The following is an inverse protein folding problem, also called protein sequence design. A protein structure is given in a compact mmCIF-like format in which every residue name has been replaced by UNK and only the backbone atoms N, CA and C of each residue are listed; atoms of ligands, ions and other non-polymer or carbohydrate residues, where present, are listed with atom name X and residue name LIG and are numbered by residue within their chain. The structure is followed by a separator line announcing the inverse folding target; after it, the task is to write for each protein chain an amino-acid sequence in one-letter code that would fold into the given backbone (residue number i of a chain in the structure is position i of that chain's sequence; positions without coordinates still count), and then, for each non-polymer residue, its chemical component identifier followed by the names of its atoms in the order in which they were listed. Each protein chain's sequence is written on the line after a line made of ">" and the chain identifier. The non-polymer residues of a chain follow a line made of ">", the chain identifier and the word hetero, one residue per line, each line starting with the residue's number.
data_IF_836222837709
#
_entry.id   IF_836222837709
#
_cell.length_a   1.000
_cell.length_b   1.000
_cell.length_c   1.000
_cell.angle_alpha   90.00
_cell.angle_beta   90.00
_cell.angle_gamma   90.00
#
_symmetry.space_group_name_H-M   'P 1'
#
loop_
_entity.id
_entity.type
_entity.pdbx_description
1 polymer ?
#
# COMPACT_ATOMS: atom_id res chain seq x y z
N UNK A 1 -4.93 27.24 9.85
CA UNK A 1 -5.57 27.40 10.87
C UNK A 1 -3.97 27.25 12.25
N UNK A 2 -4.14 28.16 13.07
CA UNK A 2 -2.96 27.67 14.12
C UNK A 2 -3.31 26.36 14.76
N UNK A 3 -2.32 25.37 14.76
CA UNK A 3 -2.40 24.26 15.19
C UNK A 3 -2.17 24.13 16.66
N UNK A 4 -3.56 23.64 16.95
CA UNK A 4 -4.25 23.54 18.57
C UNK A 4 -4.40 22.20 19.25
N UNK A 5 -4.54 21.18 18.34
CA UNK A 5 -4.54 20.15 18.90
C UNK A 5 -3.44 19.17 18.09
N UNK A 6 -3.16 17.64 19.23
CA UNK A 6 -2.17 17.03 18.07
C UNK A 6 -2.94 16.86 16.98
N UNK A 7 -4.11 16.26 16.95
CA UNK A 7 -5.19 15.91 15.62
C UNK A 7 -4.63 16.81 14.34
N UNK A 8 -4.75 18.39 14.75
CA UNK A 8 -4.07 19.01 13.82
C UNK A 8 -2.79 18.98 13.08
N UNK A 9 -2.02 19.07 14.02
CA UNK A 9 -0.49 18.50 13.54
C UNK A 9 -0.58 16.86 12.64
N UNK A 10 -1.31 16.13 13.05
CA UNK A 10 -1.71 15.30 12.20
C UNK A 10 -1.51 15.11 10.88
N UNK A 11 -2.61 16.26 10.60
CA UNK A 11 -3.73 16.52 9.29
C UNK A 11 -2.92 17.52 8.77
N UNK A 12 -2.00 18.40 9.48
CA UNK A 12 -0.82 19.20 8.92
C UNK A 12 0.05 18.82 8.44
N UNK A 13 1.05 17.44 8.90
CA UNK A 13 1.81 16.59 8.58
C UNK A 13 1.84 15.85 7.27
N UNK A 14 0.02 15.32 7.24
CA UNK A 14 -0.21 14.35 6.09
C UNK A 14 -0.33 15.14 5.09
N UNK A 15 -0.87 17.11 5.19
CA UNK A 15 -0.86 17.79 4.09
C UNK A 15 0.03 18.41 3.28
N UNK A 16 1.29 18.13 4.25
CA UNK A 16 2.83 18.92 3.72
C UNK A 16 3.68 17.90 3.22
N UNK A 17 2.84 16.56 2.52
CA UNK A 17 3.44 15.38 1.77
C UNK A 17 4.87 14.51 2.76
N UNK A 18 4.74 15.17 3.94
CA UNK A 18 6.01 14.76 4.72
C UNK A 18 5.56 12.85 5.09
N UNK A 19 4.73 12.88 5.36
CA UNK A 19 3.62 11.76 5.35
C UNK A 19 3.72 10.84 4.50
N UNK A 20 3.74 11.13 3.30
CA UNK A 20 4.01 10.23 1.95
C UNK A 20 5.50 10.39 1.99
N UNK A 21 6.44 10.56 1.70
CA UNK A 21 7.71 10.87 2.29
C UNK A 21 7.92 9.72 2.87
N UNK A 22 7.53 10.06 4.07
CA UNK A 22 7.85 8.82 5.23
C UNK A 22 7.51 7.43 4.88
N UNK A 23 6.48 7.27 4.15
CA UNK A 23 5.39 6.03 3.70
C UNK A 23 6.60 5.40 2.64
N UNK A 24 6.92 6.11 1.99
CA UNK A 24 8.00 5.67 0.72
C UNK A 24 9.00 5.23 1.25
N UNK A 25 9.84 5.98 2.49
CA UNK A 25 11.20 5.85 2.59
C UNK A 25 10.78 3.88 3.08
N UNK A 26 10.21 4.37 4.55
CA UNK A 26 9.55 2.58 4.95
C UNK A 26 9.54 1.75 4.35
N UNK A 27 8.75 2.50 3.40
CA UNK A 27 8.89 1.11 2.11
C UNK A 27 10.45 0.51 1.57
N UNK A 28 10.67 1.48 0.79
CA UNK A 28 12.31 1.21 0.54
C UNK A 28 13.32 0.34 1.71
N UNK A 29 13.19 1.01 2.85
CA UNK A 29 14.02 0.49 3.73
C UNK A 29 13.38 -1.21 3.74
N UNK A 30 12.11 -1.37 4.21
CA UNK A 30 11.31 -3.21 3.99
C UNK A 30 12.14 -3.41 2.95
N UNK A 31 11.77 -2.90 1.85
CA UNK A 31 12.22 -3.74 0.69
C UNK A 31 14.19 -3.80 0.50
N UNK A 32 14.59 -3.37 1.01
CA UNK A 32 16.23 -3.92 1.32
C UNK A 32 16.35 -4.18 2.13
N UNK A 33 15.53 -5.21 2.93
CA UNK A 33 15.62 -6.03 4.22
C UNK A 33 15.96 -7.47 3.94
N UNK A 34 16.36 -8.13 5.07
CA UNK A 34 16.15 -9.41 4.65
C UNK A 34 14.52 -10.22 5.30
N UNK A 35 13.72 -9.15 5.78
CA UNK A 35 12.50 -9.86 6.29
C UNK A 35 11.70 -9.50 4.92
N UNK A 36 11.95 -8.86 4.25
CA UNK A 36 11.48 -8.81 3.16
C UNK A 36 12.09 -9.92 1.82
N UNK A 37 13.06 -10.50 1.72
CA UNK A 37 13.58 -11.99 1.23
C UNK A 37 12.90 -12.84 1.72
N UNK A 38 12.36 -13.18 2.93
CA UNK A 38 11.52 -14.10 4.00
C UNK A 38 10.38 -14.22 3.32
N UNK A 39 9.71 -12.57 3.12
CA UNK A 39 8.73 -12.66 3.39
C UNK A 39 8.19 -12.81 1.56
N UNK A 40 8.85 -12.79 0.66
CA UNK A 40 9.10 -13.49 -0.94
C UNK A 40 9.14 -14.74 -1.23
N UNK A 41 10.31 -15.38 -0.14
CA UNK A 41 9.80 -16.83 0.23
C UNK A 41 8.83 -17.73 0.68
N UNK A 42 8.08 -16.87 1.49
CA UNK A 42 7.39 -17.89 2.02
C UNK A 42 6.07 -17.42 0.85
N UNK A 43 5.77 -16.10 -0.29
CA UNK A 43 4.81 -16.30 -1.07
C UNK A 43 5.05 -17.12 -2.27
N UNK A 44 6.26 -17.38 -2.41
CA UNK A 44 6.68 -18.52 -3.43
C UNK A 44 6.12 -19.57 -2.96
N UNK A 45 6.75 -20.36 -1.68
CA UNK A 45 6.20 -21.02 -0.94
C UNK A 45 4.49 -21.70 -1.40
N UNK A 46 4.18 -20.89 -0.84
CA UNK A 46 2.82 -20.70 -0.90
C UNK A 46 1.97 -21.16 -2.25
N UNK A 47 2.90 -20.44 -3.15
CA UNK A 47 2.21 -19.75 -5.07
C UNK A 47 2.13 -20.99 -4.95
N UNK A 48 3.52 -22.15 -4.58
CA UNK A 48 3.78 -23.65 -5.26
C UNK A 48 3.29 -24.76 -5.04
N UNK A 49 2.98 -24.40 -3.54
CA UNK A 49 2.40 -25.64 -2.59
C UNK A 49 0.35 -25.58 -3.74
N UNK A 50 0.05 -24.43 -4.05
CA UNK A 50 -1.18 -23.92 -4.15
C UNK A 50 -1.18 -24.89 -6.10
N UNK A 51 -0.09 -24.49 -6.38
CA UNK A 51 -0.34 -25.13 -7.76
C UNK A 51 0.32 -26.83 -7.85
N UNK A 52 1.09 -27.32 -6.62
CA UNK A 52 0.79 -28.68 -6.18
C UNK A 52 -0.36 -29.31 -6.10
N UNK A 53 -1.44 -28.45 -4.92
CA UNK A 53 -2.64 -28.93 -4.11
C UNK A 53 -3.57 -28.93 -5.70
N UNK A 54 -3.88 -28.16 -6.65
CA UNK A 54 -5.47 -27.83 -7.89
C UNK A 54 -3.75 -27.88 -8.88
N UNK A 55 -3.41 -29.04 -9.56
CA UNK A 55 -3.04 -29.32 -11.13
C UNK A 55 -4.21 -28.23 -12.06
N UNK A 56 -5.32 -28.26 -11.76
CA UNK A 56 -6.00 -27.45 -12.79
C UNK A 56 -5.85 -25.44 -12.86
N UNK A 57 -5.49 -25.66 -11.46
CA UNK A 57 -5.31 -23.98 -11.71
C UNK A 57 -4.13 -23.49 -12.65
N UNK A 58 -3.15 -24.90 -12.70
CA UNK A 58 -2.38 -24.48 -14.01
C UNK A 58 -2.68 -23.92 -15.57
N UNK A 59 -3.77 -24.43 -15.79
CA UNK A 59 -4.90 -24.65 -16.69
C UNK A 59 -5.53 -23.05 -16.99
N UNK A 60 -5.75 -22.68 -15.87
CA UNK A 60 -6.91 -21.24 -15.39
C UNK A 60 -6.12 -20.26 -16.57
N UNK A 61 -7.21 -19.66 -16.61
CA UNK A 61 -6.53 -18.33 -17.26
C UNK A 61 -6.04 -17.35 -15.88
N UNK A 62 -4.58 -16.50 -16.45
CA UNK A 62 -3.71 -15.83 -15.42
C UNK A 62 -4.24 -15.32 -14.31
N UNK A 63 -5.66 -14.09 -14.90
CA UNK A 63 -5.89 -13.67 -13.75
C UNK A 63 -7.08 -14.12 -12.87
N UNK A 64 -7.39 -15.51 -13.27
CA UNK A 64 -8.21 -16.39 -12.10
C UNK A 64 -6.84 -16.93 -11.62
N UNK A 65 -5.73 -17.74 -11.92
CA UNK A 65 -4.43 -17.82 -11.05
C UNK A 65 -4.02 -16.82 -9.84
N UNK A 66 -3.90 -15.72 -10.14
CA UNK A 66 -3.73 -14.23 -9.43
C UNK A 66 -4.82 -14.71 -8.30
N UNK A 67 -5.67 -14.30 -8.70
CA UNK A 67 -7.08 -14.28 -8.03
C UNK A 67 -7.30 -15.44 -6.73
N UNK A 68 -7.02 -16.56 -7.28
CA UNK A 68 -6.93 -17.33 -6.26
C UNK A 68 -5.60 -17.93 -5.24
N UNK A 69 -4.23 -17.56 -5.91
CA UNK A 69 -3.04 -16.93 -5.10
C UNK A 69 -3.74 -15.95 -4.16
N UNK A 70 -3.78 -14.86 -4.57
CA UNK A 70 -4.28 -13.80 -3.11
C UNK A 70 -4.99 -13.92 -2.60
N UNK A 71 -6.40 -14.59 -2.62
CA UNK A 71 -7.10 -15.56 -1.94
C UNK A 71 -6.38 -16.76 -0.58
N UNK A 72 -5.22 -17.10 -1.57
CA UNK A 72 -4.80 -18.32 -0.19
C UNK A 72 -3.43 -16.93 0.56
N UNK A 73 -2.96 -16.05 -0.20
CA UNK A 73 -2.18 -15.51 0.51
C UNK A 73 -2.72 -14.64 1.64
N UNK A 74 -4.35 -14.42 1.34
CA UNK A 74 -4.59 -14.03 2.84
C UNK A 74 -5.39 -14.41 3.97
N UNK A 75 -5.24 -15.73 3.81
CA UNK A 75 -5.82 -16.73 4.93
C UNK A 75 -3.97 -16.39 6.07
N UNK A 76 -3.04 -16.48 5.14
CA UNK A 76 -1.90 -16.25 6.08
C UNK A 76 -1.32 -14.81 6.56
N UNK A 77 -1.31 -14.43 8.16
CA UNK A 77 -0.66 -13.28 8.20
C UNK A 77 0.60 -13.20 7.86
N UNK A 78 1.14 -13.28 6.70
CA UNK A 78 2.39 -12.91 6.30
C UNK A 78 2.76 -11.40 6.34
N UNK A 79 2.04 -10.38 6.06
CA UNK A 79 2.09 -9.27 6.21
C UNK A 79 2.76 -8.62 7.74
N UNK A 80 1.76 -9.17 9.01
CA UNK A 80 1.42 -8.77 10.56
C UNK A 80 3.19 -9.27 10.90
N UNK A 81 3.36 -10.24 10.04
CA UNK A 81 4.48 -11.16 10.85
C UNK A 81 5.94 -10.53 10.11
N UNK A 82 5.67 -10.27 8.51
CA UNK A 82 6.93 -9.14 8.14
C UNK A 82 7.13 -7.88 8.49
N UNK A 83 6.03 -7.09 9.06
CA UNK A 83 5.99 -6.05 9.66
C UNK A 83 6.29 -5.99 10.69
N UNK A 84 6.41 -6.96 11.89
CA UNK A 84 6.99 -7.35 13.21
C UNK A 84 8.15 -7.80 13.19
N UNK A 85 8.46 -8.12 12.54
CA UNK A 85 10.14 -8.67 12.16
C UNK A 85 11.01 -7.44 11.67
N UNK A 86 10.02 -6.47 10.95
CA UNK A 86 10.84 -5.31 10.48
C UNK A 86 11.07 -4.06 11.41
N UNK A 87 9.97 -4.32 12.34
CA UNK A 87 9.91 -2.93 13.37
C UNK A 87 10.82 -3.27 14.09
N UNK A 88 11.44 -4.25 14.56
CA UNK A 88 12.38 -4.45 14.92
C UNK A 88 13.70 -4.06 14.42
N UNK A 89 13.40 -3.95 13.08
CA UNK A 89 14.85 -3.79 12.29
C UNK A 89 14.70 -2.16 12.06
N UNK A 90 13.79 -2.28 11.87
CA UNK A 90 14.13 -0.33 11.39
C UNK A 90 13.31 0.70 11.98
N UNK A 91 12.25 0.69 12.74
CA UNK A 91 11.35 1.32 13.45
C UNK A 91 12.16 2.05 14.70
N UNK A 92 12.62 0.11 15.26
CA UNK A 92 13.45 0.65 16.95
C UNK A 92 15.15 1.32 16.73
N UNK A 93 15.15 1.24 15.12
CA UNK A 93 16.62 1.95 14.65
C UNK A 93 16.42 3.27 15.53
N UNK A 94 17.36 4.35 16.19
CA UNK A 94 17.45 5.87 16.58
C UNK A 94 17.14 6.88 15.63
N UNK A 95 17.69 6.99 13.99
CA UNK A 95 17.36 7.27 13.22
C UNK A 95 15.65 7.67 12.72
N UNK A 96 14.99 6.70 13.08
CA UNK A 96 13.58 7.30 12.72
C UNK A 96 12.77 8.17 13.03
N UNK A 97 12.60 7.74 14.77
CA UNK A 97 12.07 9.08 15.08
C UNK A 97 12.63 10.20 15.02
N UNK A 98 14.06 10.83 14.97
CA UNK A 98 14.88 11.69 14.87
C UNK A 98 14.45 12.62 13.50
N UNK A 99 13.54 11.71 13.14
CA UNK A 99 13.16 12.27 11.42
C UNK A 99 12.04 12.78 11.34
N UNK A 100 11.28 12.23 12.01
CA UNK A 100 10.16 12.48 12.44
C UNK A 100 9.69 13.71 13.32
N UNK A 101 10.31 13.71 14.32
CA UNK A 101 10.53 14.67 15.13
C UNK A 101 11.28 15.88 14.54
N UNK A 102 12.18 16.22 14.02
CA UNK A 102 12.46 17.30 12.85
C UNK A 102 11.57 17.65 11.69
N UNK A 103 10.51 16.85 11.12
CA UNK A 103 9.43 17.16 10.24
C UNK A 103 8.46 17.86 10.96
N UNK A 104 8.30 17.37 12.33
CA UNK A 104 7.19 17.62 13.32
C UNK A 104 7.38 19.24 13.29
N UNK A 105 8.73 19.35 14.03
CA UNK A 105 9.51 20.51 14.48
C UNK A 105 9.21 22.06 13.41
N UNK A 106 9.39 21.19 12.31
CA UNK A 106 9.76 22.38 11.46
C UNK A 106 8.18 22.88 10.92
N UNK A 107 7.02 21.75 10.99
CA UNK A 107 5.85 22.06 10.92
C UNK A 107 5.04 22.76 11.77
N UNK A 108 5.38 23.17 13.20
CA UNK A 108 5.47 23.69 14.14
C UNK A 108 6.19 25.04 13.84
N UNK A 109 7.25 25.15 13.66
CA UNK A 109 7.71 26.48 13.47
C UNK A 109 7.66 27.30 12.27
N UNK A 110 6.94 26.72 10.84
CA UNK A 110 6.35 27.18 9.82
C UNK A 110 5.07 27.68 10.14
N UNK A 111 4.43 26.80 11.15
CA UNK A 111 3.22 27.67 11.85
C UNK A 111 3.33 29.25 12.64
N UNK A 112 4.31 28.60 13.58
CA UNK A 112 4.35 29.91 14.42
C UNK A 112 5.12 31.44 13.40
N UNK A 113 5.73 30.85 12.34
CA UNK A 113 6.04 31.99 11.58
C UNK A 113 4.70 32.75 10.31
N UNK A 114 4.18 32.04 10.19
CA UNK A 114 2.33 32.13 9.68
C UNK A 114 1.60 33.03 10.34
N UNK A 115 1.06 32.42 11.98
CA UNK A 115 0.89 33.47 12.57
C UNK A 115 1.25 34.59 13.08
N UNK A 116 2.83 35.14 13.40
CA UNK A 116 3.11 36.08 13.79
C UNK A 116 2.77 36.81 11.92
N UNK A 117 2.96 36.37 10.64
CA UNK A 117 3.01 37.53 9.95
C UNK A 117 1.22 37.66 9.58
N UNK A 118 0.50 37.21 10.15
CA UNK A 118 -0.97 37.69 10.76
C UNK A 118 -1.47 38.30 11.40
N UNK A 119 -0.33 38.86 12.13
CA UNK A 119 -0.36 39.97 13.39
C UNK A 119 -0.96 39.32 14.81
N UNK A 120 -1.07 38.13 14.56
CA UNK A 120 -2.07 37.25 16.08
C UNK A 120 -0.98 37.51 16.67
N UNK A 121 -1.20 37.98 18.01
CA UNK A 121 0.27 38.23 19.17
C UNK A 121 0.29 36.71 19.66
N UNK A 122 1.25 36.22 19.66
CA UNK A 122 1.44 34.80 20.10
C UNK A 122 1.65 34.97 21.64
N UNK A 123 1.18 35.00 22.54
CA UNK A 123 1.39 34.55 24.26
C UNK A 123 1.69 33.37 24.22
N UNK A 124 2.96 33.21 24.12
CA UNK A 124 3.87 31.65 24.45
C UNK A 124 3.45 32.27 26.06
N UNK A 125 2.79 31.19 27.01
CA UNK A 125 3.01 31.24 28.55
C UNK A 125 3.84 30.17 28.92
N UNK A 126 5.59 30.13 29.06
CA UNK A 126 6.10 29.10 29.27
C UNK A 126 6.02 28.68 30.79
N UNK A 127 5.56 27.46 31.16
CA UNK A 127 4.92 26.42 32.20
C UNK A 127 3.43 26.51 32.02
N UNK A 128 2.71 26.60 30.90
CA UNK A 128 1.02 26.03 30.93
C UNK A 128 1.36 25.29 30.01
N UNK A 129 2.02 23.80 30.82
CA UNK A 129 1.94 22.94 31.08
C UNK A 129 -0.07 22.41 31.35
N UNK A 130 -0.17 21.49 30.60
CA UNK A 130 -1.75 21.57 30.06
C UNK A 130 -2.27 20.67 31.20
N UNK A 131 -2.83 21.61 32.09
CA UNK A 131 -3.91 21.19 33.04
C UNK A 131 -4.92 21.55 32.26
N UNK A 132 -5.18 19.91 31.81
CA UNK A 132 -6.63 20.13 31.00
C UNK A 132 -8.08 21.03 32.22
N UNK A 133 -8.26 21.97 31.17
CA UNK A 133 -9.11 22.99 31.42
C UNK A 133 -9.79 22.07 31.88
N UNK A 134 -10.32 21.68 33.27
CA UNK A 134 -10.98 21.09 34.11
C UNK A 134 -12.41 21.97 33.78
N UNK A 135 -13.53 21.46 33.42
CA UNK A 135 -14.25 22.67 32.46
C UNK A 135 -14.80 23.32 33.32
N UNK A 136 -14.64 24.57 33.85
CA UNK A 136 -15.47 25.54 34.88
C UNK A 136 -17.01 24.97 35.34
N UNK A 137 -17.00 24.42 36.37
CA UNK A 137 -18.27 24.03 36.90
C UNK A 137 -19.32 24.80 36.13
N UNK A 138 -20.48 24.81 35.79
CA UNK A 138 -21.21 25.83 35.49
C UNK A 138 -21.66 26.32 36.49
N UNK A 139 -21.97 27.46 37.15
CA UNK A 139 -22.65 28.08 37.98
C UNK A 139 -23.83 26.77 38.49
N UNK A 140 -23.98 26.50 39.89
CA UNK A 140 -24.73 25.88 40.04
C UNK A 140 -26.48 25.75 39.54
N UNK A 141 -26.53 24.87 39.02
CA UNK A 141 -27.77 25.15 38.17
C UNK A 141 -28.84 24.24 38.91
N UNK A 142 -29.99 25.10 39.73
CA UNK A 142 -30.48 24.24 40.44
C UNK A 142 -31.35 22.93 39.90
N UNK A 143 -31.02 22.37 40.46
CA UNK A 143 -31.11 20.54 40.47
C UNK A 143 -32.50 20.20 39.82
N UNK A 144 -32.36 19.82 38.31
CA UNK A 144 -33.52 19.33 37.26
C UNK A 144 -34.89 19.01 38.12
N UNK A 145 -36.09 18.99 37.96
CA UNK A 145 -36.79 18.17 38.53
C UNK A 145 -36.61 16.55 38.16
N UNK A 146 -36.81 15.52 39.37
CA UNK A 146 -36.61 14.36 39.18
C UNK A 146 -37.07 13.61 37.82
N UNK A 147 -36.72 12.88 36.79
CA UNK A 147 -36.93 12.23 35.86
C UNK A 147 -38.59 11.31 35.53
N UNK A 148 -39.16 11.49 35.53
CA UNK A 148 -40.67 10.99 35.85
C UNK A 148 -40.68 9.12 35.59
N UNK A 149 -40.84 8.31 35.99
CA UNK A 149 -40.50 6.70 36.07
C UNK A 149 -40.65 6.29 34.57
N UNK A 150 -39.82 5.37 34.15
CA UNK A 150 -39.67 5.06 32.79
C UNK A 150 -41.18 3.81 32.63
N UNK A 151 -41.02 4.49 31.68
CA UNK A 151 -42.76 3.65 31.03
C UNK A 151 -42.39 2.09 31.50
N UNK A 152 -43.19 1.36 32.11
CA UNK A 152 -42.82 -0.05 32.24
C UNK A 152 -42.87 -0.65 30.55
N UNK A 153 -41.34 -1.40 30.87
CA UNK A 153 -40.97 -1.90 29.54
C UNK A 153 -42.39 -2.62 28.54
N UNK A 154 -42.18 -2.69 27.62
CA UNK A 154 -43.52 -3.33 27.45
C UNK A 154 -42.61 -4.68 26.69
N UNK A 155 -42.82 -5.75 27.00
CA UNK A 155 -42.55 -7.26 26.63
C UNK A 155 -41.53 -7.42 25.68
N UNK A 156 -40.39 -8.00 25.26
CA UNK A 156 -39.68 -8.40 24.18
C UNK A 156 -40.63 -8.96 23.62
N UNK A 157 -40.43 -8.48 21.70
CA UNK A 157 -41.28 -8.94 20.74
C UNK A 157 -41.30 -10.65 20.78
N UNK A 158 -42.16 -11.34 21.02
CA UNK A 158 -41.84 -13.18 20.33
C UNK A 158 -41.47 -13.15 19.21
N UNK A 159 -40.69 -14.31 19.20
CA UNK A 159 -39.41 -14.41 17.72
C UNK A 159 -40.28 -15.12 16.74
N UNK A 160 -40.64 -14.64 15.67
CA UNK A 160 -41.47 -15.01 14.61
C UNK A 160 -41.49 -16.69 14.72
N UNK A 161 -42.19 -17.75 14.32
CA UNK A 161 -42.22 -19.10 13.90
C UNK A 161 -41.22 -19.43 12.77
N UNK A 162 -39.97 -20.54 12.86
CA UNK A 162 -39.00 -20.98 11.63
C UNK A 162 -40.35 -20.94 10.28
N UNK A 163 -39.97 -19.94 9.51
CA UNK A 163 -40.05 -20.07 8.25
C UNK A 163 -40.12 -21.56 7.73
N UNK A 164 -41.73 -22.11 6.77
CA UNK A 164 -41.47 -23.77 6.66
C UNK A 164 -40.41 -23.47 4.96
N UNK A 165 -39.94 -24.88 5.14
CA UNK A 165 -38.43 -24.98 4.21
C UNK A 165 -39.40 -25.34 2.62
N UNK A 166 -39.12 -24.48 1.52
CA UNK A 166 -39.94 -24.20 0.86
C UNK A 166 -39.51 -25.83 0.20
N UNK A 167 -40.57 -26.29 -0.88
CA UNK A 167 -40.24 -27.92 -1.32
C UNK A 167 -39.36 -27.69 -2.34
N UNK A 168 -38.67 -28.55 -2.59
CA UNK A 168 -37.37 -28.82 -3.04
C UNK A 168 -37.63 -28.96 -4.67
N UNK A 169 -37.37 -28.61 -5.71
CA UNK A 169 -37.61 -29.13 -7.42
C UNK A 169 -37.04 -30.15 -7.54
N UNK A 170 -37.72 -31.00 -8.15
CA UNK A 170 -37.66 -32.17 -8.86
C UNK A 170 -36.90 -31.92 -10.17
N UNK A 171 -35.56 -32.13 -10.00
CA UNK A 171 -34.93 -31.89 -11.49
C UNK A 171 -34.81 -33.46 -12.09
N UNK A 172 -35.54 -33.48 -13.29
CA UNK A 172 -35.89 -34.70 -13.95
C UNK A 172 -34.61 -35.14 -14.00
N UNK A 173 -33.45 -36.44 -13.73
CA UNK A 173 -32.51 -36.70 -13.83
C UNK A 173 -32.39 -37.61 -15.17
N UNK A 174 -31.43 -36.83 -16.15
CA UNK A 174 -30.76 -37.43 -17.24
C UNK A 174 -29.95 -38.94 -16.85
N UNK A 175 -30.61 -39.94 -17.32
CA UNK A 175 -29.71 -40.79 -17.21
C UNK A 175 -29.14 -41.70 -18.20
N UNK A 176 -27.10 -41.30 -18.05
CA UNK A 176 -26.45 -42.56 -19.10
C UNK A 176 -26.63 -44.23 -18.75
N UNK A 177 -27.35 -45.01 -19.48
CA UNK A 177 -27.15 -46.26 -18.92
C UNK A 177 -25.85 -46.62 -19.47
N UNK A 178 -24.96 -46.96 -18.69
CA UNK A 178 -24.12 -48.14 -19.54
C UNK A 178 -22.61 -47.86 -18.53
N UNK A 179 -22.33 -47.55 -16.82
CA UNK A 179 -21.21 -48.16 -16.28
C UNK A 179 -21.22 -48.30 -14.80
N UNK A 180 -21.00 -49.66 -14.61
CA UNK A 180 -20.58 -50.42 -13.47
C UNK A 180 -19.45 -49.35 -12.24
N UNK A 181 -19.89 -48.54 -11.97
CA UNK A 181 -18.95 -48.16 -10.72
C UNK A 181 -18.72 -49.39 -9.42
N UNK A 182 -18.09 -49.79 -9.08
CA UNK A 182 -18.01 -50.69 -7.84
C UNK A 182 -17.27 -49.23 -6.82
N UNK A 183 -18.62 -49.12 -5.46
CA UNK A 183 -18.31 -48.97 -4.38
C UNK A 183 -17.75 -47.95 -3.74
N UNK A 184 -17.80 -47.02 -3.30
CA UNK A 184 -17.95 -46.49 -2.21
C UNK A 184 -18.89 -45.75 -1.50
N UNK A 185 -19.23 -46.05 -0.40
CA UNK A 185 -20.35 -45.33 0.59
C UNK A 185 -19.47 -44.38 1.33
N UNK A 186 -20.15 -43.12 1.24
CA UNK A 186 -20.83 -42.21 2.45
C UNK A 186 -19.40 -41.02 2.44
N UNK A 187 -19.92 -39.81 1.65
CA UNK A 187 -19.70 -38.56 2.55
C UNK A 187 -20.37 -37.59 1.60
N UNK A 188 -21.08 -36.89 2.12
CA UNK A 188 -22.27 -35.14 1.56
C UNK A 188 -21.27 -34.10 1.13
N UNK A 189 -20.90 -33.75 0.35
CA UNK A 189 -20.39 -32.45 0.36
C UNK A 189 -21.47 -31.85 0.30
N UNK A 190 -21.87 -30.54 1.09
CA UNK A 190 -22.57 -29.59 1.46
C UNK A 190 -22.15 -29.17 0.30
N UNK A 191 -22.29 -28.35 -0.75
CA UNK A 191 -22.29 -26.52 -0.96
C UNK A 191 -22.44 -25.78 -0.39
N UNK A 192 -21.74 -24.41 -0.02
CA UNK A 192 -22.08 -23.14 0.32
C UNK A 192 -22.13 -22.21 -0.69
N UNK A 193 -23.15 -21.94 -0.88
CA UNK A 193 -23.82 -20.71 -1.59
C UNK A 193 -22.85 -19.50 -2.22
N UNK A 194 -23.07 -19.05 -2.98
CA UNK A 194 -22.59 -17.77 -3.99
C UNK A 194 -23.10 -16.69 -3.42
N UNK A 195 -21.83 -16.23 -2.39
CA UNK A 195 -22.44 -14.56 -1.87
C UNK A 195 -21.35 -13.23 -2.66
N UNK A 196 -22.07 -13.01 -3.79
CA UNK A 196 -21.30 -12.21 -5.16
C UNK A 196 -21.12 -10.49 -4.29
N UNK A 197 -20.54 -10.20 -3.91
CA UNK A 197 -20.02 -9.02 -3.40
C UNK A 197 -19.04 -8.53 -4.72
N UNK A 198 -20.32 -7.42 -5.15
CA UNK A 198 -19.66 -6.69 -6.65
C UNK A 198 -18.89 -5.55 -5.60
N UNK A 199 -17.77 -5.99 -5.75
CA UNK A 199 -16.22 -4.93 -5.73
C UNK A 199 -16.24 -4.11 -6.96
N UNK A 200 -17.10 -2.86 -7.01
CA UNK A 200 -16.87 -2.47 -8.15
C UNK A 200 -15.22 -1.77 -8.19
N UNK A 201 -14.83 -1.73 -9.10
CA UNK A 201 -13.27 -1.40 -8.98
C UNK A 201 -13.66 -0.20 -9.46
N UNK A 202 -12.92 0.82 -8.89
CA UNK A 202 -13.14 2.39 -9.51
C UNK A 202 -12.17 2.58 -10.69
N UNK A 203 -12.72 3.20 -11.51
CA UNK A 203 -12.59 3.96 -12.83
C UNK A 203 -11.08 4.22 -12.92
N UNK A 204 -10.07 3.58 -13.76
CA UNK A 204 -8.86 4.15 -13.96
C UNK A 204 -8.53 5.58 -14.41
N UNK A 205 -10.00 5.91 -15.06
CA UNK A 205 -9.39 7.02 -15.74
C UNK A 205 -9.85 8.24 -14.87
N UNK A 206 -10.44 8.49 -13.60
CA UNK A 206 -10.13 9.57 -12.75
C UNK A 206 -8.32 9.41 -12.04
N UNK A 207 -7.35 9.12 -12.16
CA UNK A 207 -5.94 9.51 -12.13
C UNK A 207 -5.98 9.83 -13.04
N UNK A 208 -5.52 11.06 -13.50
CA UNK A 208 -5.41 11.86 -14.70
C UNK A 208 -3.76 11.87 -14.65
N UNK A 209 -2.73 11.40 -14.73
CA UNK A 209 -1.22 11.06 -14.96
C UNK A 209 -0.91 11.41 -16.34
N UNK A 210 -0.70 12.98 -16.45
CA UNK A 210 0.12 13.06 -18.02
C UNK A 210 1.28 12.85 -17.83
N UNK A 211 2.05 12.00 -18.36
CA UNK A 211 3.16 11.27 -18.05
C UNK A 211 3.37 9.83 -18.16
N UNK A 212 2.89 8.84 -18.98
CA UNK A 212 3.43 7.71 -19.18
C UNK A 212 4.88 7.65 -20.23
N UNK A 213 5.72 7.92 -19.65
CA UNK A 213 7.28 7.42 -19.87
C UNK A 213 7.17 6.29 -20.42
N UNK A 214 8.13 5.91 -21.86
CA UNK A 214 8.19 5.05 -21.89
C UNK A 214 9.11 3.97 -21.17
N UNK A 215 8.62 2.51 -20.73
CA UNK A 215 9.62 1.72 -19.89
C UNK A 215 11.12 1.51 -20.66
N UNK A 216 12.29 1.56 -20.51
CA UNK A 216 13.16 1.19 -20.42
C UNK A 216 13.64 -0.14 -20.48
N UNK A 217 12.72 -1.46 -20.98
CA UNK A 217 13.61 -2.58 -20.48
C UNK A 217 13.07 -3.13 -21.71
N UNK A 218 13.18 -3.71 -23.02
CA UNK A 218 13.08 -4.57 -23.92
C UNK A 218 12.92 -6.15 -23.33
N UNK A 219 11.30 -6.26 -23.68
CA UNK A 219 10.50 -7.42 -23.80
C UNK A 219 10.59 -7.82 -25.63
N UNK A 220 11.30 -8.73 -25.67
CA UNK A 220 10.91 -9.10 -27.69
C UNK A 220 9.19 -9.39 -27.57
N UNK A 221 8.75 -8.76 -28.46
CA UNK A 221 7.72 -8.78 -29.32
C UNK A 221 7.12 -10.54 -29.55
N UNK A 222 5.72 -11.82 -29.69
CA UNK A 222 6.25 -12.79 -29.95
C UNK A 222 6.75 -13.14 -31.56
N UNK A 223 6.81 -12.47 -32.43
CA UNK A 223 6.81 -12.53 -33.90
C UNK A 223 8.09 -11.71 -34.25
N UNK A 224 9.49 -12.10 -34.60
CA UNK A 224 10.51 -11.97 -34.65
C UNK A 224 10.94 -10.95 -35.64
N UNK A 225 10.27 -10.17 -36.32
CA UNK A 225 10.09 -8.79 -36.86
C UNK A 225 11.29 -7.99 -36.54
N UNK A 226 12.70 -7.83 -36.59
CA UNK A 226 13.52 -6.50 -35.91
C UNK A 226 12.47 -5.01 -36.30
N UNK A 227 11.99 -4.59 -35.36
CA UNK A 227 11.74 -3.05 -35.31
C UNK A 227 12.78 -2.26 -35.65
N UNK A 228 12.74 -1.71 -37.24
CA UNK A 228 13.53 -0.40 -37.13
C UNK A 228 14.06 0.33 -35.66
N UNK A 229 15.36 1.13 -35.70
CA UNK A 229 15.08 1.79 -34.09
C UNK A 229 14.91 2.89 -34.39
N UNK A 230 14.06 3.57 -33.62
CA UNK A 230 13.21 5.28 -33.70
C UNK A 230 14.49 6.29 -34.10
N UNK A 231 14.02 7.09 -35.34
CA UNK A 231 14.63 7.97 -35.64
C UNK A 231 14.76 8.53 -34.68
N UNK A 232 16.51 9.34 -34.34
CA UNK A 232 16.75 10.39 -33.62
C UNK A 232 16.04 11.70 -33.54
N UNK A 233 15.88 12.70 -32.63
CA UNK A 233 15.13 13.59 -32.02
C UNK A 233 15.68 14.62 -33.11
N UNK A 234 14.96 15.46 -33.95
CA UNK A 234 15.38 16.63 -34.76
C UNK A 234 15.90 17.57 -33.34
N UNK A 235 17.24 18.17 -33.71
CA UNK A 235 17.59 19.33 -32.82
C UNK A 235 18.34 18.64 -31.67
N UNK A 236 19.00 17.51 -31.65
CA UNK A 236 20.27 17.09 -30.83
C UNK A 236 21.14 17.08 -31.41
N UNK A 237 22.10 17.65 -31.61
CA UNK A 237 23.23 17.59 -32.18
C UNK A 237 24.52 17.26 -31.08
N UNK A 238 24.49 16.21 -31.28
CA UNK A 238 25.46 15.48 -30.62
C UNK A 238 26.64 16.36 -30.23
N UNK A 239 26.99 16.93 -28.99
CA UNK A 239 28.44 17.31 -28.95
C UNK A 239 29.80 17.12 -29.53
N UNK A 240 30.26 17.13 -30.92
CA UNK A 240 31.48 16.47 -31.42
C UNK A 240 32.60 16.05 -30.32
N UNK A 241 32.83 15.07 -30.05
CA UNK A 241 33.91 14.53 -29.08
C UNK A 241 34.66 15.25 -28.70
N UNK A 242 35.50 15.81 -27.94
CA UNK A 242 36.60 16.06 -28.03
C UNK A 242 37.85 15.75 -28.32
N UNK A 243 38.83 16.26 -29.59
CA UNK A 243 40.23 15.15 -30.17
C UNK A 243 40.42 14.24 -28.81
N UNK A 244 40.88 13.30 -29.11
CA UNK A 244 41.74 12.34 -28.26
C UNK A 244 43.24 13.05 -27.93
N UNK A 245 43.49 13.13 -26.62
CA UNK A 245 45.22 13.39 -26.41
C UNK A 245 46.27 13.02 -27.08
N UNK A 246 47.20 13.81 -27.35
CA UNK A 246 48.65 13.62 -28.23
C UNK A 246 48.89 12.38 -27.75
N UNK A 247 49.38 11.44 -28.31
CA UNK A 247 50.02 10.08 -27.35
C UNK A 247 51.64 10.92 -26.48
N UNK A 248 51.28 10.58 -25.07
CA UNK A 248 52.87 10.46 -24.21
C UNK A 248 54.00 9.91 -24.61
N UNK A 249 54.79 10.43 -25.50
CA UNK A 249 56.36 9.69 -25.59
C UNK A 249 56.67 10.11 -27.16
N UNK A 250 57.37 11.34 -27.65
CA UNK A 250 58.09 11.44 -28.28
C UNK A 250 58.50 13.05 -28.80
N UNK A 251 59.22 13.01 -27.66
CA UNK A 251 60.84 14.36 -27.86
C UNK A 251 62.26 13.21 -28.87
N UNK A 252 61.74 13.05 -30.19
CA UNK A 252 62.86 12.77 -30.70
C UNK A 252 63.47 13.76 -30.90
N UNK A 253 65.00 13.68 -30.28
CA UNK A 253 65.96 14.31 -30.46
C UNK A 253 66.74 15.36 -32.07
N UNK A 254 66.23 16.35 -32.20
CA UNK A 254 66.99 16.86 -33.04
C UNK A 254 68.06 17.80 -32.54
N UNK A 255 69.43 16.74 -32.07
CA UNK A 255 70.72 17.26 -32.40
C UNK A 255 71.35 18.09 -33.50
N UNK A 256 71.76 18.96 -33.82
CA UNK A 256 73.15 19.17 -34.25
C UNK A 256 72.84 19.66 -35.51
N UNK A 257 73.36 21.06 -35.90
CA UNK A 257 73.62 21.97 -37.06
C UNK A 257 74.21 22.98 -37.07
N UNK A 258 75.11 23.59 -36.35
CA UNK A 258 75.50 24.88 -36.49
C UNK A 258 76.86 25.34 -35.88
N UNK A 259 77.53 25.59 -36.68
CA UNK A 259 79.02 25.94 -36.95
C UNK A 259 80.19 25.01 -37.73
N UNK A 260 80.59 26.06 -38.79
CA UNK A 260 81.09 26.16 -39.30
C UNK A 260 81.11 26.60 -40.74
#
# INVERSE_FOLDING_TARGET
>A
MPITTPQQLVDEYKRSGAFDLLRKKLLTEFQNTKSHEKFLERVDDIARDKLKDDVHLAYKKRDKLHEETMIELERYPLWERAVNDTKSEILERRPFYLAVDEDLSRILQTEKLNMQARGVPIVWRPGSGLKPSTPQPPAPMEPPPPPPPPPSGTPPPVPPPPTAVPPVPHYPFWGYPGMPFPGYPGVPMGGYGMYGYNYGYPDPSMYGYPGAQQFPNGYPAPNGVPTPPPPPPPGVYAPTPPPPPPPPGGYQNQQGGGWN
#
